data_IF_842082449619
#
_entry.id   IF_842082449619
#
_cell.length_a   1.000
_cell.length_b   1.000
_cell.length_c   1.000
_cell.angle_alpha   90.00
_cell.angle_beta   90.00
_cell.angle_gamma   90.00
#
_symmetry.space_group_name_H-M   'P 1'
#
loop_
_entity.id
_entity.type
_entity.pdbx_description
1 polymer ?
#
# COMPACT_ATOMS: atom_id res chain seq x y z
N UNK A 1 18.97 -11.42 1.12
CA UNK A 1 18.88 -10.68 2.45
C UNK A 1 17.54 -11.45 3.46
N UNK A 2 17.62 -12.47 4.32
CA UNK A 2 16.43 -12.45 4.36
C UNK A 2 15.99 -10.95 5.66
N UNK A 3 14.31 -10.70 5.47
CA UNK A 3 14.03 -9.66 5.69
C UNK A 3 13.24 -9.80 7.14
N UNK A 4 13.61 -8.71 8.23
CA UNK A 4 12.99 -8.83 9.12
C UNK A 4 12.24 -7.33 9.52
N UNK A 5 11.47 -7.33 10.09
CA UNK A 5 10.45 -6.79 10.93
C UNK A 5 9.86 -6.68 11.99
N UNK A 6 9.92 -5.50 12.66
CA UNK A 6 9.07 -5.15 14.52
C UNK A 6 7.93 -5.76 13.87
N UNK A 7 8.28 -6.58 15.95
CA UNK A 7 6.69 -7.19 16.26
C UNK A 7 5.82 -5.74 17.06
N UNK A 8 5.08 -6.16 16.97
CA UNK A 8 4.02 -5.27 17.58
C UNK A 8 2.95 -5.65 18.67
N UNK A 9 2.44 -5.89 19.56
CA UNK A 9 1.16 -5.77 19.94
C UNK A 9 -0.41 -5.47 19.08
N UNK A 10 -0.98 -6.32 20.58
CA UNK A 10 -2.49 -5.68 19.93
C UNK A 10 -3.04 -4.17 19.87
N UNK A 11 -2.28 -3.33 20.96
CA UNK A 11 -2.66 -2.23 20.97
C UNK A 11 -1.28 -1.12 20.35
N UNK A 12 0.01 -1.75 19.14
CA UNK A 12 0.37 -1.41 18.49
C UNK A 12 1.76 -0.56 19.11
N UNK A 13 1.64 -1.55 20.28
CA UNK A 13 3.29 -0.68 21.20
C UNK A 13 4.54 -1.99 20.56
N UNK A 14 5.54 -1.19 20.01
CA UNK A 14 6.70 -2.36 19.73
C UNK A 14 6.96 -3.22 20.87
N UNK A 15 7.17 -4.68 20.53
CA UNK A 15 7.64 -5.31 21.61
C UNK A 15 8.62 -5.35 21.60
N UNK A 16 9.68 -5.47 20.91
CA UNK A 16 11.08 -5.27 20.88
C UNK A 16 11.50 -6.74 20.22
N UNK A 17 10.81 -7.58 19.96
CA UNK A 17 10.83 -8.96 18.91
C UNK A 17 10.77 -8.64 17.61
N UNK A 18 11.72 -9.61 16.92
CA UNK A 18 11.86 -9.44 15.49
C UNK A 18 10.92 -10.46 14.95
N UNK A 19 10.79 -10.21 13.70
CA UNK A 19 10.16 -11.59 12.81
C UNK A 19 10.61 -11.48 11.91
N UNK A 20 11.36 -12.49 11.04
CA UNK A 20 11.84 -13.07 9.44
C UNK A 20 11.02 -13.46 9.10
N UNK A 21 10.42 -12.54 7.89
CA UNK A 21 9.91 -12.84 6.69
C UNK A 21 9.81 -14.40 6.54
N UNK A 22 8.54 -15.21 6.67
CA UNK A 22 8.21 -16.22 5.85
C UNK A 22 7.96 -17.31 7.43
N UNK A 23 8.32 -17.01 8.57
CA UNK A 23 8.06 -17.46 9.59
C UNK A 23 6.40 -17.25 10.05
N UNK A 24 5.72 -18.67 11.06
CA UNK A 24 4.66 -17.83 11.30
C UNK A 24 4.71 -17.18 12.81
N UNK A 25 3.63 -16.32 12.50
CA UNK A 25 3.64 -14.92 13.77
C UNK A 25 3.18 -16.10 15.46
N UNK A 26 3.44 -15.63 16.21
CA UNK A 26 2.70 -16.18 17.66
C UNK A 26 1.44 -15.23 17.95
N UNK A 27 0.84 -15.93 18.60
CA UNK A 27 -0.26 -15.45 18.76
C UNK A 27 -0.74 -13.63 19.96
N UNK A 28 -1.39 -13.19 18.73
CA UNK A 28 -1.41 -11.48 18.95
C UNK A 28 -0.36 -10.62 18.58
N UNK A 29 0.99 -11.52 18.06
CA UNK A 29 1.76 -10.65 17.16
C UNK A 29 1.15 -9.89 15.99
N UNK A 30 1.73 -9.18 15.86
CA UNK A 30 1.67 -8.28 14.32
C UNK A 30 2.84 -7.54 13.91
N UNK A 31 2.65 -6.94 12.83
CA UNK A 31 4.13 -6.39 11.82
C UNK A 31 3.24 -5.14 11.13
N UNK A 32 3.71 -4.15 10.83
CA UNK A 32 3.35 -2.81 10.30
C UNK A 32 3.75 -3.40 8.51
N UNK A 33 2.41 -2.80 8.04
CA UNK A 33 2.35 -2.84 6.72
C UNK A 33 1.81 -1.14 6.11
N UNK A 34 2.26 -0.75 4.82
CA UNK A 34 2.01 -0.03 4.25
C UNK A 34 1.03 0.17 2.65
N UNK A 35 0.23 1.04 2.33
CA UNK A 35 -0.43 1.29 1.53
C UNK A 35 -0.58 2.49 0.79
N UNK A 36 -0.21 2.65 -0.27
CA UNK A 36 0.14 4.06 -0.67
C UNK A 36 -0.89 4.46 -1.75
N UNK A 37 -2.49 4.85 -2.17
CA UNK A 37 -2.92 5.60 -3.09
C UNK A 37 -2.50 6.80 -3.60
N UNK A 38 -1.74 6.89 -4.88
CA UNK A 38 -0.96 7.44 -5.69
C UNK A 38 -1.74 7.56 -6.65
N UNK A 39 -2.12 9.23 -6.53
CA UNK A 39 -2.69 9.75 -7.69
C UNK A 39 -2.00 10.58 -8.66
N UNK A 40 -1.99 10.76 -9.59
CA UNK A 40 -1.46 11.59 -11.03
C UNK A 40 -2.36 13.18 -10.90
N UNK A 41 -2.03 13.99 -11.99
CA UNK A 41 -2.35 15.21 -11.70
C UNK A 41 -3.73 15.17 -12.58
N UNK A 42 -3.89 14.11 -13.19
CA UNK A 42 -5.64 14.05 -13.37
C UNK A 42 -6.48 13.33 -12.51
N UNK A 43 -5.59 13.24 -11.55
CA UNK A 43 -6.46 12.30 -10.41
C UNK A 43 -6.64 10.70 -10.57
N UNK A 44 -5.86 10.49 -11.53
CA UNK A 44 -6.38 8.44 -11.70
C UNK A 44 -5.20 7.95 -10.66
N UNK A 45 -5.47 6.99 -9.90
CA UNK A 45 -4.84 6.16 -9.31
C UNK A 45 -3.67 5.13 -9.92
N UNK A 46 -3.04 5.01 -9.12
CA UNK A 46 -1.87 4.15 -9.97
C UNK A 46 -2.12 2.53 -9.23
N UNK A 47 -1.92 2.44 -10.64
CA UNK A 47 -2.58 0.57 -9.78
C UNK A 47 -1.08 -0.57 -10.32
N UNK A 48 -0.73 -1.68 -9.60
CA UNK A 48 0.19 -2.51 -10.03
C UNK A 48 -0.25 -4.02 -9.92
N UNK A 49 0.52 -4.45 -11.11
CA UNK A 49 -0.23 -6.41 -10.90
C UNK A 49 0.85 -7.08 -9.79
N UNK A 50 0.11 -7.90 -8.97
CA UNK A 50 1.10 -8.60 -8.52
C UNK A 50 2.15 -9.57 -9.53
N UNK A 51 3.02 -10.07 -8.95
CA UNK A 51 3.70 -11.29 -9.40
C UNK A 51 2.73 -12.50 -9.27
N UNK A 52 2.81 -13.49 -10.49
CA UNK A 52 1.87 -14.81 -9.62
C UNK A 52 2.38 -15.21 -9.17
N UNK A 53 4.23 -15.57 -8.86
CA UNK A 53 4.26 -16.42 -7.36
C UNK A 53 4.19 -15.87 -6.22
N UNK A 54 3.26 -14.61 -6.15
CA UNK A 54 2.63 -13.96 -4.95
C UNK A 54 1.40 -14.45 -4.32
N UNK A 55 1.03 -14.36 -2.71
CA UNK A 55 -0.04 -14.60 -2.78
C UNK A 55 -0.81 -13.30 -3.30
N UNK A 56 -2.36 -13.58 -3.75
CA UNK A 56 -3.04 -12.74 -4.68
C UNK A 56 -2.36 -12.45 -6.25
N UNK A 57 -1.57 -13.37 -6.96
CA UNK A 57 -0.75 -13.23 -8.14
C UNK A 57 -1.37 -12.77 -9.14
N UNK A 58 -1.37 -12.08 -9.76
CA UNK A 58 -2.29 -11.32 -11.34
C UNK A 58 -3.09 -10.66 -11.17
N UNK A 59 -3.63 -10.42 -9.90
CA UNK A 59 -4.69 -9.13 -9.16
C UNK A 59 -4.11 -7.83 -9.34
N UNK A 60 -5.01 -6.87 -9.10
CA UNK A 60 -4.47 -5.59 -9.02
C UNK A 60 -4.46 -5.00 -7.86
N UNK A 61 -3.42 -4.22 -7.48
CA UNK A 61 -3.32 -3.14 -6.07
C UNK A 61 -2.69 -1.97 -6.02
N UNK A 62 -2.81 -1.28 -4.97
CA UNK A 62 -2.00 0.15 -4.75
C UNK A 62 -1.14 -0.28 -3.86
N UNK A 63 0.23 0.09 -4.47
CA UNK A 63 1.43 0.02 -4.08
C UNK A 63 1.88 -0.10 -2.70
N UNK A 64 2.93 -1.41 -2.38
CA UNK A 64 2.76 -1.20 -0.82
C UNK A 64 3.90 -2.10 -0.09
N UNK A 65 4.04 -2.50 1.32
CA UNK A 65 4.40 -4.04 2.02
C UNK A 65 5.10 -3.31 3.51
N UNK A 66 5.55 -4.60 3.58
CA UNK A 66 6.00 -4.36 5.24
C UNK A 66 7.28 -3.64 5.31
N UNK A 67 6.89 -2.55 6.47
CA UNK A 67 8.26 -2.12 7.17
C UNK A 67 9.25 -2.90 8.19
N UNK A 68 10.28 -2.18 7.42
CA UNK A 68 11.21 -3.43 7.74
C UNK A 68 12.21 -2.84 9.70
N UNK A 69 12.70 -3.57 9.82
CA UNK A 69 13.33 -3.27 11.03
C UNK A 69 13.71 -1.94 11.11
N UNK A 70 13.34 -1.29 12.45
CA UNK A 70 13.44 0.28 12.47
C UNK A 70 12.98 1.42 12.07
N UNK A 71 12.00 0.92 10.53
CA UNK A 71 11.59 1.74 10.15
C UNK A 71 10.07 2.10 10.52
N UNK A 72 9.45 3.03 10.90
CA UNK A 72 8.09 3.85 10.70
C UNK A 72 7.53 4.02 9.56
N UNK A 73 6.03 4.05 9.47
CA UNK A 73 5.69 3.58 8.14
C UNK A 73 5.51 4.93 7.11
N UNK A 74 5.89 5.92 7.62
CA UNK A 74 6.13 7.07 7.01
C UNK A 74 7.47 7.05 5.83
N UNK A 75 8.58 6.67 6.34
CA UNK A 75 9.90 5.62 5.86
C UNK A 75 9.38 4.45 5.05
N UNK A 76 8.90 3.23 5.17
CA UNK A 76 8.22 2.84 4.86
C UNK A 76 7.15 2.38 3.74
N UNK A 77 6.51 3.58 3.78
CA UNK A 77 5.49 3.67 2.39
C UNK A 77 6.13 4.92 1.31
N UNK A 78 7.43 5.29 1.61
CA UNK A 78 8.23 5.78 0.28
C UNK A 78 9.35 4.55 0.02
N UNK A 79 10.05 4.19 0.72
CA UNK A 79 11.17 3.06 0.26
C UNK A 79 10.06 2.27 -0.83
N UNK A 80 8.48 1.69 -0.34
CA UNK A 80 7.54 0.45 -1.03
C UNK A 80 7.22 1.73 -2.21
N UNK A 81 7.04 2.42 -2.26
CA UNK A 81 6.66 3.47 -3.90
C UNK A 81 7.71 3.26 -4.74
N UNK A 82 8.94 3.55 -4.29
CA UNK A 82 10.51 3.77 -5.17
C UNK A 82 10.43 2.60 -5.18
N UNK A 83 10.73 1.50 -4.66
CA UNK A 83 10.79 -0.02 -4.99
C UNK A 83 10.12 -0.76 -6.11
N UNK A 84 8.92 -0.90 -5.54
CA UNK A 84 7.96 -0.95 -6.66
C UNK A 84 7.69 -0.28 -7.63
N UNK A 85 7.90 0.69 -7.93
CA UNK A 85 7.37 2.01 -9.18
C UNK A 85 8.53 2.62 -10.06
N UNK A 86 9.48 2.49 -8.99
CA UNK A 86 10.52 3.59 -9.58
C UNK A 86 10.06 5.07 -8.78
N UNK A 87 9.23 5.17 -9.12
CA UNK A 87 8.53 6.76 -8.53
C UNK A 87 8.98 7.33 -6.94
N UNK A 88 9.44 8.08 -6.53
CA UNK A 88 10.25 8.92 -5.85
C UNK A 88 9.06 10.09 -5.52
N UNK A 89 8.99 10.46 -4.38
CA UNK A 89 8.17 11.01 -3.67
C UNK A 89 8.86 12.32 -3.72
N UNK A 90 10.06 12.87 -3.63
CA UNK A 90 10.56 13.67 -3.26
C UNK A 90 9.92 14.92 -2.34
N UNK A 91 10.04 16.15 -2.10
CA UNK A 91 9.63 17.10 -1.49
C UNK A 91 7.86 16.88 -0.90
N UNK A 92 7.13 15.73 -1.84
CA UNK A 92 5.99 15.53 -1.96
C UNK A 92 5.35 14.95 0.10
N UNK A 93 4.53 15.38 0.58
CA UNK A 93 4.13 14.62 1.54
C UNK A 93 2.71 13.54 2.02
N UNK A 94 3.21 12.52 1.96
CA UNK A 94 1.80 11.11 2.08
C UNK A 94 0.60 11.49 3.07
N UNK A 95 -0.24 12.13 3.01
CA UNK A 95 -1.10 12.21 3.90
C UNK A 95 -2.02 10.63 4.30
N UNK A 96 -1.57 10.50 5.86
CA UNK A 96 -2.23 9.17 6.34
C UNK A 96 -3.34 9.65 6.70
N UNK A 97 -4.06 8.44 6.11
CA UNK A 97 -5.73 8.24 5.94
C UNK A 97 -5.81 7.74 7.02
N UNK A 98 -5.04 6.68 7.73
CA UNK A 98 -5.83 5.42 8.71
C UNK A 98 -5.05 4.29 9.08
N UNK A 99 -5.10 3.93 10.05
CA UNK A 99 -4.39 1.74 10.15
C UNK A 99 -5.74 1.48 9.73
N UNK A 100 -5.75 0.24 9.32
CA UNK A 100 -6.61 -0.95 9.40
C UNK A 100 -5.94 -2.08 9.77
N UNK A 101 -6.62 -3.13 10.72
CA UNK A 101 -5.71 -4.63 10.64
C UNK A 101 -6.39 -5.60 9.48
N UNK A 102 -5.82 -6.24 9.00
CA UNK A 102 -5.85 -7.29 7.82
C UNK A 102 -4.71 -8.56 8.85
N UNK A 103 -5.13 -9.30 9.07
CA UNK A 103 -4.46 -10.82 9.47
C UNK A 103 -3.48 -10.08 10.95
N UNK A 104 -2.32 -10.27 10.86
CA UNK A 104 -1.18 -10.29 11.96
C UNK A 104 -0.98 -8.87 11.11
N UNK A 105 -1.84 -7.92 10.31
CA UNK A 105 -0.92 -6.51 10.37
C UNK A 105 -1.70 -5.55 10.47
N UNK A 106 -0.93 -4.41 11.00
CA UNK A 106 -1.12 -3.19 11.27
C UNK A 106 -1.03 -2.43 9.76
N UNK A 107 -2.15 -2.39 9.02
CA UNK A 107 -1.52 -1.69 7.51
C UNK A 107 -1.89 0.24 7.79
N UNK A 108 -1.07 1.06 7.62
CA UNK A 108 -1.48 2.30 7.17
C UNK A 108 -1.11 2.64 6.02
N UNK A 109 -2.90 3.10 5.54
CA UNK A 109 -2.84 3.64 4.47
C UNK A 109 -2.58 5.25 3.79
N UNK A 110 -1.68 5.70 3.04
CA UNK A 110 -1.54 6.87 2.93
C UNK A 110 -1.85 7.46 1.07
N UNK A 111 -2.05 8.21 1.05
CA UNK A 111 -2.76 9.02 -0.22
C UNK A 111 -1.57 10.25 -0.81
N UNK A 112 -1.05 9.96 -1.82
CA UNK A 112 -0.49 11.19 -2.30
C UNK A 112 -1.08 11.68 -3.51
N UNK A 113 -0.60 13.13 -4.15
CA UNK A 113 -0.13 13.47 -5.33
C UNK A 113 0.94 13.62 -6.06
N UNK A 114 1.22 12.83 -7.01
CA UNK A 114 2.69 13.39 -7.68
C UNK A 114 2.53 13.04 -9.12
N UNK A 115 3.04 14.26 -10.02
CA UNK A 115 3.20 14.46 -11.20
C UNK A 115 3.89 13.28 -11.40
N UNK A 116 3.40 12.58 -12.65
CA UNK A 116 3.95 11.23 -13.55
C UNK A 116 3.20 10.77 -14.51
N UNK A 117 3.96 10.61 -15.22
CA UNK A 117 3.51 9.50 -16.39
C UNK A 117 3.36 8.04 -16.26
N UNK A 118 2.91 7.16 -16.50
CA UNK A 118 2.92 5.76 -16.33
C UNK A 118 4.15 5.38 -17.23
N UNK A 119 4.69 6.16 -18.40
CA UNK A 119 6.17 5.67 -19.11
C UNK A 119 7.73 5.69 -18.00
N UNK A 120 6.97 6.42 -16.77
CA UNK A 120 7.90 6.82 -15.85
C UNK A 120 7.97 5.35 -14.76
N UNK A 121 7.17 5.10 -14.96
CA UNK A 121 6.86 3.94 -13.83
C UNK A 121 8.01 2.38 -14.18
N UNK A 122 9.12 2.26 -13.20
CA UNK A 122 9.60 1.14 -13.05
C UNK A 122 9.43 -0.08 -12.15
N UNK A 123 8.66 -1.14 -12.49
CA UNK A 123 8.14 -2.02 -11.73
C UNK A 123 9.41 -3.17 -11.43
N UNK A 124 9.49 -2.88 -10.64
CA UNK A 124 10.42 -4.31 -9.89
C UNK A 124 10.34 -5.86 -10.07
N UNK A 125 11.00 -6.52 -10.47
CA UNK A 125 11.59 -7.97 -10.88
C UNK A 125 10.76 -8.78 -9.42
N UNK A 126 10.34 -9.84 -9.60
CA UNK A 126 9.48 -10.36 -8.69
C UNK A 126 8.22 -10.00 -7.91
N UNK A 127 8.10 -8.78 -7.71
CA UNK A 127 7.19 -7.82 -7.18
C UNK A 127 5.89 -8.01 -7.67
N UNK A 128 6.05 -6.67 -8.96
CA UNK A 128 5.37 -6.53 -9.62
C UNK A 128 5.67 -6.74 -11.59
N UNK A 129 4.42 -6.98 -12.14
CA UNK A 129 4.25 -7.35 -13.58
C UNK A 129 3.95 -6.56 -14.53
N UNK A 130 2.62 -5.89 -13.93
CA UNK A 130 2.23 -4.46 -14.66
C UNK A 130 1.68 -3.22 -13.82
N UNK A 131 1.98 -2.16 -14.31
CA UNK A 131 0.98 -1.19 -14.09
C UNK A 131 0.14 -0.20 -14.75
N UNK A 132 -1.00 -0.03 -13.92
CA UNK A 132 -1.63 0.96 -15.21
C UNK A 132 -2.48 2.00 -14.38
N UNK A 133 -2.82 3.11 -14.59
CA UNK A 133 -3.64 4.56 -14.32
C UNK A 133 -5.55 4.15 -14.62
N UNK A 134 -5.84 4.01 -13.52
CA UNK A 134 -7.37 3.94 -13.61
C UNK A 134 -8.16 4.87 -12.67
N UNK A 135 -9.11 5.24 -13.11
CA UNK A 135 -9.93 6.71 -12.51
C UNK A 135 -10.50 6.21 -11.16
N UNK A 136 -10.43 7.20 -10.16
CA UNK A 136 -10.70 7.15 -9.27
C UNK A 136 -12.18 6.59 -8.93
N UNK A 137 -13.26 6.74 -9.81
CA UNK A 137 -14.53 6.32 -9.75
C UNK A 137 -14.37 4.48 -10.47
N UNK A 138 -13.37 4.16 -10.67
CA UNK A 138 -12.79 2.86 -11.30
C UNK A 138 -12.44 1.58 -9.61
N UNK A 139 -11.71 2.64 -9.30
CA UNK A 139 -11.38 2.16 -8.18
C UNK A 139 -12.14 1.89 -7.22
N UNK A 140 -12.73 3.04 -6.80
CA UNK A 140 -13.64 3.51 -5.82
C UNK A 140 -14.91 1.87 -6.27
N UNK A 141 -15.43 1.66 -7.55
CA UNK A 141 -16.71 0.98 -7.39
C UNK A 141 -16.34 -0.50 -7.19
N UNK A 142 -14.91 -0.57 -7.72
CA UNK A 142 -14.03 -1.87 -7.74
C UNK A 142 -13.97 -2.57 -6.04
N UNK A 143 -13.78 -1.35 -5.42
CA UNK A 143 -13.56 -1.61 -3.80
C UNK A 143 -15.03 -1.95 -3.13
N UNK A 144 -16.37 -1.00 -3.79
CA UNK A 144 -17.42 -1.23 -3.21
C UNK A 144 -18.12 -2.85 -3.40
N UNK A 145 -18.12 -2.77 -4.53
CA UNK A 145 -19.05 -4.30 -5.38
C UNK A 145 -17.77 -5.72 -4.96
N UNK A 146 -16.35 -5.18 -4.78
CA UNK A 146 -15.70 -6.66 -4.81
C UNK A 146 -14.96 -7.18 -5.76
N UNK A 147 -14.67 -6.29 -6.62
CA UNK A 147 -14.21 -6.41 -8.08
C UNK A 147 -13.39 -8.01 -8.11
N UNK A 148 -13.57 -9.17 -9.08
CA UNK A 148 -12.65 -9.82 -9.32
C UNK A 148 -11.30 -9.46 -9.89
N UNK A 149 -10.99 -8.53 -10.03
CA UNK A 149 -9.37 -7.85 -10.45
C UNK A 149 -8.96 -7.52 -9.60
N UNK A 150 -9.44 -6.93 -8.56
CA UNK A 150 -9.00 -6.08 -7.14
C UNK A 150 -8.55 -7.33 -6.13
N UNK A 151 -7.06 -6.66 -5.73
CA UNK A 151 -7.08 -7.92 -4.79
C UNK A 151 -7.28 -7.62 -3.34
N UNK A 152 -8.07 -9.26 -3.17
CA UNK A 152 -9.09 -9.02 -1.77
C UNK A 152 -8.84 -8.22 -0.57
N UNK A 153 -6.98 -8.09 0.07
CA UNK A 153 -6.73 -7.24 1.14
C UNK A 153 -7.27 -5.74 0.85
N UNK A 154 -7.18 -5.42 -0.90
CA UNK A 154 -7.20 -3.85 -1.21
C UNK A 154 -8.54 -3.67 -0.35
N UNK A 155 -9.56 -4.54 -0.46
CA UNK A 155 -11.21 -3.93 -0.38
C UNK A 155 -11.39 -3.50 1.17
N UNK A 156 -10.70 -5.02 2.20
CA UNK A 156 -11.29 -4.33 3.22
C UNK A 156 -10.31 -3.48 4.40
N UNK A 157 -9.14 -2.91 3.40
CA UNK A 157 -8.15 -2.31 4.35
C UNK A 157 -8.73 -0.83 3.48
N UNK A 158 -9.52 -0.74 2.81
CA UNK A 158 -10.13 0.27 1.94
C UNK A 158 -11.62 1.33 2.30
N UNK A 159 -12.32 0.07 2.58
CA UNK A 159 -13.49 0.19 2.93
C UNK A 159 -13.96 1.16 3.87
N UNK A 160 -13.24 1.30 5.14
CA UNK A 160 -13.30 1.74 6.00
C UNK A 160 -12.29 3.24 5.92
N UNK A 161 -12.02 3.49 5.08
CA UNK A 161 -10.96 4.48 4.35
C UNK A 161 -11.49 5.24 3.25
N UNK A 162 -12.23 4.96 2.62
CA UNK A 162 -13.41 5.76 1.55
C UNK A 162 -13.73 7.37 1.80
N UNK A 163 -14.41 7.26 2.45
CA UNK A 163 -14.84 8.83 2.86
C UNK A 163 -13.52 9.68 3.23
N UNK A 164 -12.69 9.58 3.77
CA UNK A 164 -11.51 10.14 3.51
C UNK A 164 -10.27 10.26 2.16
N UNK A 165 -10.43 9.35 1.23
CA UNK A 165 -10.00 9.43 -0.18
C UNK A 165 -10.82 9.98 -0.75
N UNK A 166 -12.36 10.08 -0.43
CA UNK A 166 -13.16 11.06 -1.28
C UNK A 166 -12.97 12.41 -1.09
N UNK A 167 -12.13 12.39 0.27
CA UNK A 167 -12.06 13.95 0.78
C UNK A 167 -10.67 14.34 0.26
N UNK A 168 -9.69 13.08 0.18
CA UNK A 168 -8.54 13.78 -0.21
C UNK A 168 -8.49 13.92 -2.04
N UNK A 169 -9.36 13.16 -2.56
CA UNK A 169 -9.48 13.66 -3.81
C UNK A 169 -10.53 14.96 -4.57
N UNK A 170 -11.16 14.81 -3.51
CA UNK A 170 -11.44 16.83 -3.79
C UNK A 170 -10.81 17.77 -3.27
N UNK A 171 -9.76 17.62 -2.48
CA UNK A 171 -8.83 18.90 -2.35
C UNK A 171 -8.23 19.34 -3.84
N UNK A 172 -8.50 18.61 -4.39
CA UNK A 172 -7.23 18.45 -5.69
C UNK A 172 -7.84 19.78 -7.08
N UNK A 173 -8.91 19.88 -6.29
CA UNK A 173 -9.89 20.72 -7.12
C UNK A 173 -9.89 22.47 -6.66
N UNK A 174 -8.73 22.63 -6.15
CA UNK A 174 -8.83 24.21 -5.55
C UNK A 174 -7.02 24.37 -6.04
#
# INVERSE_FOLDING_TARGET
MAEYWDIYDENRNKTGALHRRGDPFGPGERHLGVEIWTLDEQGRVLLTRRDLRKRFGGLWECPGGSALVGEDSRTAVRRELREETGLDLGDAEPELLGTTVYEEEFVDTYAVRLPFALADVRLQEGETTDARLATFDEVERAVLEGAPWLAGPIRERTLPLLPKLRTFRAQAKK
#
